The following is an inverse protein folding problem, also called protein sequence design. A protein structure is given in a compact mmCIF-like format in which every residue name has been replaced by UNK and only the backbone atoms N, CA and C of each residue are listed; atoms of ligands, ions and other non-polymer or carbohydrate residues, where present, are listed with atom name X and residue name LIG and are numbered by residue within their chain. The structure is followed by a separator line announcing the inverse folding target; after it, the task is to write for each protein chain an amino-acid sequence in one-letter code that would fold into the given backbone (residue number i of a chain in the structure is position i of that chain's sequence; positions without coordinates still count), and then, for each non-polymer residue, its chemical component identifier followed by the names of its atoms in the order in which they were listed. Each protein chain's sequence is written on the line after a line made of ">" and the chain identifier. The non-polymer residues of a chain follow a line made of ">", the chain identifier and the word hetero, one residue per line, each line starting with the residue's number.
data_IF_624773036414
#
_entry.id   IF_624773036414
#
_cell.length_a   1.000
_cell.length_b   1.000
_cell.length_c   1.000
_cell.angle_alpha   90.00
_cell.angle_beta   90.00
_cell.angle_gamma   90.00
#
_symmetry.space_group_name_H-M   'P 1'
#
loop_
_entity.id
_entity.type
_entity.pdbx_description
1 polymer ?
#
# COMPACT_ATOMS: atom_id res chain seq x y z
N UNK A 1 -41.68 19.81 -48.41
CA UNK A 1 -41.12 19.70 -47.17
C UNK A 1 -40.78 18.19 -46.85
N UNK A 2 -41.31 16.79 -46.70
CA UNK A 2 -41.41 16.19 -46.36
C UNK A 2 -39.81 15.64 -46.72
N UNK A 3 -39.44 15.70 -47.89
CA UNK A 3 -38.03 15.11 -48.33
C UNK A 3 -37.13 15.62 -47.13
N UNK A 4 -37.14 17.31 -47.60
CA UNK A 4 -36.17 17.79 -46.24
C UNK A 4 -36.14 17.27 -45.12
N UNK A 5 -37.20 16.65 -44.59
CA UNK A 5 -37.40 16.51 -43.15
C UNK A 5 -36.77 15.13 -42.94
N UNK A 6 -37.14 14.38 -44.20
CA UNK A 6 -36.31 12.99 -44.03
C UNK A 6 -35.09 12.53 -43.95
N UNK A 7 -34.72 13.84 -45.41
CA UNK A 7 -32.80 13.92 -45.32
C UNK A 7 -32.81 14.25 -43.97
N UNK A 8 -32.94 15.17 -43.43
CA UNK A 8 -32.73 15.87 -42.12
C UNK A 8 -32.33 14.78 -40.75
N UNK A 9 -33.70 13.75 -41.00
CA UNK A 9 -33.93 12.65 -39.78
C UNK A 9 -32.55 11.58 -40.04
N UNK A 10 -32.93 11.19 -41.42
CA UNK A 10 -31.76 10.10 -42.13
C UNK A 10 -30.41 10.73 -41.44
N UNK A 11 -29.93 12.09 -41.89
CA UNK A 11 -28.66 12.91 -41.23
C UNK A 11 -28.35 12.42 -39.61
N UNK A 12 -29.12 12.60 -39.10
CA UNK A 12 -29.58 12.79 -37.54
C UNK A 12 -29.03 11.79 -36.85
N UNK A 13 -29.92 10.48 -37.60
CA UNK A 13 -29.91 8.87 -37.22
C UNK A 13 -28.57 8.39 -37.62
N UNK A 14 -28.09 8.57 -38.95
CA UNK A 14 -26.85 8.28 -39.38
C UNK A 14 -25.25 8.55 -38.00
N UNK A 15 -26.01 9.96 -37.90
CA UNK A 15 -24.70 10.80 -37.34
C UNK A 15 -24.77 9.85 -35.62
N UNK A 16 -25.72 9.65 -35.21
CA UNK A 16 -26.01 9.73 -33.82
C UNK A 16 -25.31 7.67 -33.64
N UNK A 17 -26.26 7.13 -35.02
CA UNK A 17 -25.14 5.56 -35.00
C UNK A 17 -23.65 5.78 -35.07
N UNK A 18 -22.97 6.79 -35.96
CA UNK A 18 -21.37 6.56 -36.07
C UNK A 18 -21.41 7.02 -34.40
N UNK A 19 -21.42 8.06 -33.54
CA UNK A 19 -21.69 8.41 -32.46
C UNK A 19 -21.06 7.63 -31.64
N UNK A 20 -22.49 6.34 -31.15
CA UNK A 20 -22.23 5.52 -30.41
C UNK A 20 -21.04 4.57 -30.81
N UNK A 21 -21.11 4.33 -32.43
CA UNK A 21 -19.47 3.59 -32.67
C UNK A 21 -18.26 4.04 -32.43
N UNK A 22 -18.29 5.14 -32.57
CA UNK A 22 -16.99 6.06 -32.26
C UNK A 22 -16.78 5.54 -30.81
N UNK A 23 -17.75 6.01 -29.83
CA UNK A 23 -17.79 5.52 -28.24
C UNK A 23 -17.48 4.62 -27.93
N UNK A 24 -18.13 3.36 -28.30
CA UNK A 24 -17.61 1.99 -28.08
C UNK A 24 -16.21 1.67 -28.70
N UNK A 25 -15.21 2.42 -30.05
CA UNK A 25 -14.12 2.35 -30.57
C UNK A 25 -13.36 2.61 -29.31
N UNK A 26 -13.64 3.82 -28.57
CA UNK A 26 -12.53 4.67 -28.00
C UNK A 26 -12.41 4.03 -26.91
N UNK A 27 -13.13 3.41 -26.11
CA UNK A 27 -13.77 2.80 -24.77
C UNK A 27 -12.58 0.93 -25.13
N UNK A 28 -12.75 0.76 -26.37
CA UNK A 28 -12.15 -0.42 -26.64
C UNK A 28 -10.51 -0.24 -26.74
N UNK A 29 -9.98 0.88 -27.58
CA UNK A 29 -9.23 1.23 -27.45
C UNK A 29 -8.25 1.72 -26.50
N UNK A 30 -8.69 2.63 -25.55
CA UNK A 30 -8.58 2.86 -23.78
C UNK A 30 -7.98 1.35 -22.73
N UNK A 31 -9.21 0.32 -23.76
CA UNK A 31 -8.66 -0.52 -22.57
C UNK A 31 -7.35 -1.04 -22.85
N UNK A 32 -6.76 -1.18 -24.07
CA UNK A 32 -5.25 -1.36 -24.33
C UNK A 32 -4.19 -0.90 -24.08
N UNK A 33 -4.80 0.88 -23.62
CA UNK A 33 -3.84 1.78 -23.43
C UNK A 33 -3.60 1.43 -21.60
N UNK A 34 -2.73 2.15 -21.09
CA UNK A 34 -2.61 1.67 -19.58
C UNK A 34 -3.21 3.00 -18.89
N UNK A 35 -2.98 3.39 -19.45
CA UNK A 35 -3.90 4.85 -18.99
C UNK A 35 -5.23 4.99 -18.56
N UNK A 36 -5.81 4.02 -18.69
CA UNK A 36 -7.33 3.89 -17.84
C UNK A 36 -7.57 4.56 -16.53
N UNK A 37 -8.17 6.11 -16.69
CA UNK A 37 -8.27 6.80 -15.57
C UNK A 37 -9.18 5.69 -14.36
N UNK A 38 -8.93 5.07 -13.44
CA UNK A 38 -9.22 4.45 -12.28
C UNK A 38 -9.67 5.29 -11.63
N UNK A 39 -11.53 5.62 -11.80
CA UNK A 39 -11.89 6.30 -10.51
C UNK A 39 -12.27 4.97 -9.75
N UNK A 40 -11.58 5.39 -8.15
CA UNK A 40 -12.14 4.91 -7.14
C UNK A 40 -12.90 3.62 -6.61
N UNK A 41 -11.99 2.41 -6.95
CA UNK A 41 -13.12 1.44 -6.69
C UNK A 41 -12.69 1.10 -5.36
N UNK A 42 -13.25 0.89 -4.48
CA UNK A 42 -12.98 0.86 -2.82
C UNK A 42 -13.20 -0.66 -3.00
N UNK A 43 -11.80 -1.52 -3.09
CA UNK A 43 -11.46 -2.70 -2.05
C UNK A 43 -10.00 -2.83 -2.43
N UNK A 44 -10.03 -3.39 -1.06
CA UNK A 44 -8.51 -4.25 -0.62
C UNK A 44 -7.42 -4.29 -1.22
N UNK A 45 -6.52 -3.71 -1.43
CA UNK A 45 -5.01 -3.60 -1.93
C UNK A 45 -4.74 -3.60 -3.96
N UNK A 46 -4.85 -2.19 -3.79
CA UNK A 46 -3.21 -1.72 -4.14
C UNK A 46 -3.35 -0.26 -4.52
N UNK A 47 -2.30 0.89 -3.88
CA UNK A 47 -2.18 1.75 -4.08
C UNK A 47 -0.82 2.03 -5.64
N UNK A 48 -2.09 2.13 -6.02
CA UNK A 48 -0.87 2.35 -7.46
C UNK A 48 -0.71 4.01 -7.26
N UNK A 49 0.58 4.58 -6.88
CA UNK A 49 0.87 5.57 -6.91
C UNK A 49 2.11 5.63 -8.45
N UNK A 50 1.53 6.45 -9.27
CA UNK A 50 2.60 6.60 -10.75
C UNK A 50 3.49 7.46 -10.27
N UNK A 51 4.46 7.19 -9.11
CA UNK A 51 6.16 7.88 -8.54
C UNK A 51 6.76 7.24 -10.11
N UNK A 52 6.81 8.14 -10.95
CA UNK A 52 8.10 8.27 -11.64
C UNK A 52 9.53 7.48 -10.98
N UNK A 53 10.10 6.47 -11.00
CA UNK A 53 11.06 5.74 -10.39
C UNK A 53 12.64 6.51 -10.27
N UNK A 54 11.57 6.90 -8.88
CA UNK A 54 12.62 7.53 -7.76
C UNK A 54 12.97 6.12 -6.96
N UNK A 55 14.38 5.36 -7.33
CA UNK A 55 14.54 4.68 -6.47
C UNK A 55 14.50 4.84 -5.36
N UNK A 56 13.46 5.18 -4.44
CA UNK A 56 13.69 5.27 -2.89
C UNK A 56 14.40 4.33 -2.56
N UNK A 57 15.25 4.83 -1.78
CA UNK A 57 16.32 4.29 -1.04
C UNK A 57 15.74 3.26 -0.05
N UNK A 58 15.94 1.56 -0.34
CA UNK A 58 15.30 0.97 0.78
C UNK A 58 15.93 0.32 1.68
N UNK A 59 15.62 0.81 3.15
CA UNK A 59 15.96 0.41 4.41
C UNK A 59 15.44 -1.06 4.73
N UNK A 60 16.37 -2.17 5.62
CA UNK A 60 16.11 -3.05 6.24
C UNK A 60 16.28 -3.53 7.78
N UNK A 61 14.77 -2.96 8.20
CA UNK A 61 15.27 -3.51 9.46
C UNK A 61 14.53 -4.35 10.32
N UNK A 62 15.44 -5.17 11.61
CA UNK A 62 15.33 -6.76 11.56
C UNK A 62 14.47 -6.69 13.32
N UNK A 63 13.88 -7.34 13.66
CA UNK A 63 13.24 -7.29 15.12
C UNK A 63 12.87 -8.52 15.46
N UNK A 64 13.14 -8.52 16.70
CA UNK A 64 12.77 -9.65 17.43
C UNK A 64 11.95 -9.78 18.47
N UNK A 65 11.43 -11.17 18.64
CA UNK A 65 10.72 -11.16 19.95
C UNK A 65 11.25 -10.96 21.25
N UNK A 66 11.84 -10.51 22.58
CA UNK A 66 12.48 -10.88 23.81
C UNK A 66 11.80 -12.12 24.56
N UNK A 67 10.24 -11.90 24.26
CA UNK A 67 9.50 -13.38 24.99
C UNK A 67 8.65 -14.22 24.07
N UNK A 68 9.06 -15.18 23.54
CA UNK A 68 9.11 -16.08 22.76
C UNK A 68 7.37 -16.31 22.50
N UNK A 69 6.51 -16.13 23.90
CA UNK A 69 5.66 -16.23 23.85
C UNK A 69 4.60 -15.69 23.36
N UNK A 70 4.80 -14.75 23.06
CA UNK A 70 3.59 -13.74 22.06
C UNK A 70 3.78 -13.35 20.86
N UNK A 71 3.86 -14.70 20.10
CA UNK A 71 3.48 -14.95 18.61
C UNK A 71 3.02 -14.29 17.84
N UNK A 72 1.85 -13.68 18.20
CA UNK A 72 0.84 -13.42 17.65
C UNK A 72 1.21 -11.51 17.83
N UNK A 73 2.10 -11.16 17.99
CA UNK A 73 2.63 -9.93 18.05
C UNK A 73 2.59 -9.63 16.86
N UNK A 74 1.95 -7.97 16.29
CA UNK A 74 2.10 -8.09 14.84
C UNK A 74 3.07 -6.84 14.87
N UNK A 75 3.88 -6.36 13.59
CA UNK A 75 4.34 -5.64 12.90
C UNK A 75 3.79 -4.86 11.68
N UNK A 76 3.21 -3.51 12.27
CA UNK A 76 2.67 -2.59 11.51
C UNK A 76 3.87 -1.79 10.66
N UNK A 77 3.61 -1.10 9.35
CA UNK A 77 4.06 -0.21 8.57
C UNK A 77 3.73 1.03 8.36
N UNK A 78 3.46 1.82 8.65
CA UNK A 78 2.09 2.60 8.58
C UNK A 78 0.72 2.48 8.93
N UNK A 79 0.37 2.16 9.55
CA UNK A 79 -0.77 1.43 10.21
C UNK A 79 -1.34 0.01 9.40
N UNK A 80 -0.21 -0.55 8.42
CA UNK A 80 -0.69 -1.80 7.97
C UNK A 80 0.17 -3.18 8.09
N UNK A 81 -0.41 -4.02 8.67
CA UNK A 81 -0.16 -5.06 9.10
C UNK A 81 0.96 -5.79 7.88
N UNK A 82 2.01 -6.18 8.44
CA UNK A 82 3.04 -7.10 7.40
C UNK A 82 2.96 -8.77 7.78
N UNK A 83 3.23 -8.73 9.22
CA UNK A 83 3.64 -10.09 9.07
C UNK A 83 3.57 -10.11 11.00
N UNK A 84 3.72 -11.25 11.31
CA UNK A 84 4.04 -11.66 12.70
C UNK A 84 4.51 -12.95 13.33
N UNK A 85 4.96 -12.89 14.26
CA UNK A 85 5.68 -13.88 14.77
C UNK A 85 5.22 -15.04 14.85
N UNK A 86 4.50 -15.34 14.24
CA UNK A 86 3.83 -16.94 14.60
C UNK A 86 5.01 -18.08 13.40
N UNK A 87 5.82 -17.86 12.27
CA UNK A 87 6.58 -17.85 11.64
C UNK A 87 7.91 -18.38 12.39
N UNK A 88 8.20 -17.05 13.07
CA UNK A 88 9.64 -16.93 13.34
C UNK A 88 9.62 -16.32 14.53
N UNK A 89 11.13 -16.22 15.30
CA UNK A 89 11.10 -14.86 16.44
C UNK A 89 11.44 -14.01 16.11
N UNK A 90 12.03 -14.03 15.06
CA UNK A 90 12.74 -12.37 13.82
C UNK A 90 12.02 -12.61 13.04
N UNK A 91 11.92 -10.86 12.32
CA UNK A 91 11.02 -10.36 11.35
C UNK A 91 12.06 -9.47 10.45
N UNK A 92 12.02 -9.75 9.60
CA UNK A 92 12.73 -8.22 8.43
C UNK A 92 11.93 -7.76 7.96
N UNK A 93 11.89 -6.60 8.00
CA UNK A 93 10.83 -5.28 7.20
C UNK A 93 11.56 -4.47 6.23
N UNK A 94 10.92 -4.67 5.07
CA UNK A 94 11.54 -3.82 4.39
C UNK A 94 10.71 -2.11 4.66
N UNK A 95 11.73 -1.29 4.87
CA UNK A 95 11.36 0.36 4.78
C UNK A 95 11.66 1.40 3.97
N UNK A 96 10.90 2.63 3.87
CA UNK A 96 11.32 3.25 3.26
C UNK A 96 11.76 4.79 4.17
N UNK A 97 12.01 5.42 3.94
CA UNK A 97 12.60 7.28 4.43
C UNK A 97 10.94 7.72 4.45
N UNK A 98 10.93 7.86 6.33
CA UNK A 98 9.91 8.08 6.45
C UNK A 98 8.57 7.35 7.32
N UNK A 99 8.34 5.89 6.59
CA UNK A 99 7.66 4.93 7.36
C UNK A 99 7.55 4.87 8.68
N UNK A 100 6.79 4.48 9.39
CA UNK A 100 5.93 4.76 10.87
C UNK A 100 6.20 3.17 11.10
N UNK A 101 7.11 2.50 11.87
CA UNK A 101 7.19 1.47 12.15
C UNK A 101 6.21 1.22 13.88
N UNK A 102 5.21 0.06 13.84
CA UNK A 102 4.03 0.25 15.20
C UNK A 102 4.67 -1.59 15.57
N UNK A 103 3.86 -1.72 16.49
CA UNK A 103 3.78 -3.12 17.31
C UNK A 103 2.51 -3.34 17.83
N UNK A 104 1.96 -4.52 17.33
CA UNK A 104 0.60 -4.89 17.73
C UNK A 104 1.08 -5.47 18.64
N UNK A 105 0.64 -5.21 19.97
CA UNK A 105 -0.15 -5.88 21.25
C UNK A 105 -1.08 -6.07 21.96
N UNK A 106 -2.43 -5.97 20.95
CA UNK A 106 -3.68 -5.78 21.54
C UNK A 106 -4.44 -7.07 21.66
N UNK A 107 -3.66 -8.08 21.87
CA UNK A 107 -3.80 -9.34 21.81
C UNK A 107 -3.39 -9.61 22.98
N UNK A 108 -2.58 -9.25 23.62
CA UNK A 108 -1.48 -9.56 25.42
C UNK A 108 -1.73 -8.33 26.12
N UNK A 109 -2.25 -9.36 27.69
CA UNK A 109 -2.70 -8.25 28.15
C UNK A 109 -1.03 -8.15 29.13
N UNK A 110 -0.25 -8.59 28.61
CA UNK A 110 0.99 -8.70 29.89
C UNK A 110 2.05 -8.11 28.48
N UNK A 111 3.10 -7.52 29.28
CA UNK A 111 4.05 -6.75 28.66
C UNK A 111 4.55 -7.20 27.74
N UNK A 112 4.50 -7.57 26.31
CA UNK A 112 5.61 -7.66 25.27
C UNK A 112 6.54 -7.00 24.74
N UNK A 113 7.24 -7.39 24.92
CA UNK A 113 8.87 -6.56 24.18
C UNK A 113 9.36 -7.16 22.88
N UNK A 114 9.49 -5.99 21.97
CA UNK A 114 10.10 -6.19 20.65
C UNK A 114 11.55 -5.28 20.48
N UNK A 115 12.38 -6.24 20.62
CA UNK A 115 13.81 -5.40 20.26
C UNK A 115 14.68 -5.99 18.42
N UNK A 116 14.98 -4.30 18.37
CA UNK A 116 15.75 -4.12 17.18
C UNK A 116 17.01 -4.65 17.07
N UNK A 117 17.12 -6.08 16.39
CA UNK A 117 18.44 -6.92 16.39
C UNK A 117 19.38 -6.73 15.06
N UNK A 118 18.55 -5.75 14.30
CA UNK A 118 19.44 -5.56 12.65
C UNK A 118 19.05 -4.22 12.18
N UNK A 119 19.71 -3.41 11.89
CA UNK A 119 19.75 -2.50 10.83
C UNK A 119 20.13 -2.22 9.86
N UNK A 120 20.14 -1.90 8.57
CA UNK A 120 20.79 -1.91 7.16
C UNK A 120 21.37 -0.58 7.63
N UNK A 121 22.90 -0.68 6.76
CA UNK A 121 23.87 0.65 7.05
C UNK A 121 23.14 1.96 6.35
N UNK A 122 21.94 2.44 5.53
CA UNK A 122 21.82 3.47 5.51
C UNK A 122 20.40 3.84 6.54
N UNK A 123 20.52 2.98 7.37
CA UNK A 123 19.69 3.80 8.35
C UNK A 123 20.19 4.80 9.72
N UNK A 124 19.52 5.93 9.65
CA UNK A 124 19.63 6.53 10.67
C UNK A 124 18.91 6.28 12.28
N UNK A 125 17.48 5.88 11.87
CA UNK A 125 16.82 4.96 13.01
C UNK A 125 15.63 4.52 12.52
N UNK A 126 14.99 3.59 13.06
CA UNK A 126 15.53 3.09 14.67
C UNK A 126 16.92 2.79 14.60
N UNK A 127 17.59 2.73 15.90
CA UNK A 127 18.89 2.46 16.28
C UNK A 127 19.11 0.44 16.93
N UNK A 128 19.75 0.39 16.21
CA UNK A 128 20.04 -0.91 17.21
C UNK A 128 19.61 -1.10 18.51
N UNK A 129 19.64 -2.72 18.96
CA UNK A 129 19.37 -2.74 20.50
C UNK A 129 18.02 -1.74 21.11
N UNK A 130 17.30 -0.91 19.99
CA UNK A 130 16.21 -0.45 20.34
C UNK A 130 15.11 -1.36 21.15
N UNK A 131 14.64 -0.99 22.06
CA UNK A 131 13.08 -1.84 23.40
C UNK A 131 12.16 -1.09 23.02
N UNK A 132 10.92 -1.62 22.45
CA UNK A 132 10.21 -1.68 22.75
C UNK A 132 8.48 -2.14 23.52
N UNK A 133 8.21 -1.96 24.51
CA UNK A 133 6.87 -2.30 25.00
C UNK A 133 5.81 -2.53 24.85
N UNK A 134 5.03 -3.20 25.04
CA UNK A 134 3.29 -3.09 24.44
C UNK A 134 2.75 -4.04 25.25
N UNK A 135 1.39 -3.66 25.51
CA UNK A 135 0.56 -4.24 26.19
C UNK A 135 -0.73 -3.81 26.39
N UNK A 136 -1.96 -4.45 25.49
CA UNK A 136 -3.08 -4.28 24.66
C UNK A 136 -3.45 -2.63 23.99
N UNK A 137 -2.14 -2.49 23.65
CA UNK A 137 -1.92 -1.62 22.99
C UNK A 137 -1.36 -1.34 21.20
N UNK A 138 -1.51 -0.92 20.19
CA UNK A 138 -0.58 -0.03 19.20
C UNK A 138 0.64 0.47 19.82
N UNK A 139 1.76 0.54 19.82
CA UNK A 139 3.22 1.26 20.17
C UNK A 139 3.87 1.12 19.03
N UNK A 140 4.40 2.83 19.23
CA UNK A 140 5.00 3.11 18.06
C UNK A 140 6.91 2.57 18.33
N UNK A 141 7.78 2.28 17.36
CA UNK A 141 8.66 1.86 17.39
C UNK A 141 9.30 3.03 17.10
N UNK A 142 8.68 3.73 15.57
CA UNK A 142 9.58 5.08 15.54
C UNK A 142 9.31 4.71 14.26
N UNK A 143 9.80 6.28 13.73
CA UNK A 143 9.87 6.79 12.31
C UNK A 143 10.82 6.60 11.58
N UNK A 144 11.19 6.13 10.62
CA UNK A 144 12.56 5.22 10.16
C UNK A 144 12.79 7.00 9.70
N UNK A 145 14.19 7.16 9.68
CA UNK A 145 14.84 7.76 8.89
C UNK A 145 16.31 7.42 8.61
N UNK A 146 16.46 7.49 6.50
CA UNK A 146 17.56 7.36 6.03
C UNK A 146 18.81 8.13 6.18
N UNK A 147 19.98 7.74 6.00
CA UNK A 147 21.02 8.51 6.07
C UNK A 147 21.37 9.53 5.27
#
# INVERSE_FOLDING_TARGET
>A
MNNLFNKIESIILTLSIISLITLVCIQFINIKDENVMSTVGYNSELRFLPLNEKQFDKGIVVVSLVDKQYKQTEILVNGESIDDFSGSDELQIQVYDNDLIEIDGTKYTNNVKVKVIGVSSNIEYPKLDTIISTSQSIEILGKVRLK
#
